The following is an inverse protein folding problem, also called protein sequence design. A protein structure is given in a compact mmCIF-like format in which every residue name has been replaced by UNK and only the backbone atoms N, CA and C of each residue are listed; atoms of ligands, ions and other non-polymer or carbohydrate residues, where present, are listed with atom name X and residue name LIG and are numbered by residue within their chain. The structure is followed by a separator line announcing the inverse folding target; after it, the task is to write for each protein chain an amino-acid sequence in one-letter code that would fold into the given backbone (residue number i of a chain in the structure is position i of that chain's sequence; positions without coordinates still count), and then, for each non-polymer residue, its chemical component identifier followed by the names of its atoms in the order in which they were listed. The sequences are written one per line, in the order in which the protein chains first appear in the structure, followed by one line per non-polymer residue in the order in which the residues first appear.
data_IF_312674721102
#
_entry.id   IF_312674721102
#
_cell.length_a   1.000
_cell.length_b   1.000
_cell.length_c   1.000
_cell.angle_alpha   90.00
_cell.angle_beta   90.00
_cell.angle_gamma   90.00
#
_symmetry.space_group_name_H-M   'P 1'
#
loop_
_entity.id
_entity.type
_entity.pdbx_description
1 polymer ?
#
# COMPACT_ATOMS: atom_id res chain seq x y z
N UNK A 1 -6.66 32.28 -10.56
CA UNK A 1 -7.76 31.65 -9.39
C UNK A 1 -6.47 31.97 -8.16
N UNK A 2 -6.91 33.10 -6.84
CA UNK A 2 -6.58 33.29 -6.48
C UNK A 2 -5.62 31.89 -5.48
N UNK A 3 -4.34 31.93 -4.72
CA UNK A 3 -4.18 30.70 -3.81
C UNK A 3 -4.98 30.96 -2.40
N UNK A 4 -5.49 29.78 -2.16
CA UNK A 4 -6.47 30.32 -0.16
C UNK A 4 -5.31 30.24 0.58
N UNK A 5 -5.38 31.53 1.17
CA UNK A 5 -4.46 31.76 2.56
C UNK A 5 -5.07 30.45 3.46
N UNK A 6 -3.65 30.23 3.77
CA UNK A 6 -3.48 29.15 4.84
C UNK A 6 -4.39 29.49 6.13
N UNK A 7 -4.64 28.69 6.99
CA UNK A 7 -5.91 29.31 8.29
C UNK A 7 -4.43 29.73 9.29
N UNK A 8 -4.61 30.80 10.07
CA UNK A 8 -4.03 31.69 10.69
C UNK A 8 -2.75 30.90 11.99
N UNK A 9 -3.77 29.71 12.54
CA UNK A 9 -2.99 28.69 13.32
C UNK A 9 -1.68 27.72 12.79
N UNK A 10 -1.83 27.73 11.89
CA UNK A 10 -0.66 26.99 10.85
C UNK A 10 0.47 27.31 10.32
N UNK A 11 0.52 28.67 10.62
CA UNK A 11 0.90 29.59 10.23
C UNK A 11 2.29 29.30 11.39
N UNK A 12 3.50 28.96 10.37
CA UNK A 12 4.54 28.78 11.36
C UNK A 12 5.68 30.06 11.60
N UNK A 13 5.66 31.11 12.17
CA UNK A 13 6.11 32.33 12.21
C UNK A 13 7.68 32.34 12.82
N UNK A 14 7.71 31.65 13.53
CA UNK A 14 9.27 31.51 14.63
C UNK A 14 10.33 30.52 14.09
N UNK A 15 11.40 31.23 13.99
CA UNK A 15 12.63 30.26 13.66
C UNK A 15 13.22 29.35 14.73
N UNK A 16 13.98 28.51 14.61
CA UNK A 16 14.61 28.01 15.46
C UNK A 16 16.30 27.57 14.20
N UNK A 17 16.79 27.99 15.12
CA UNK A 17 18.70 28.02 13.95
C UNK A 17 19.60 27.17 14.94
N UNK A 18 19.67 25.92 14.41
CA UNK A 18 20.54 25.06 15.04
C UNK A 18 21.71 25.07 14.12
N UNK A 19 22.91 24.44 14.71
CA UNK A 19 23.94 24.60 13.97
C UNK A 19 24.66 22.73 14.53
N UNK A 20 24.34 21.83 13.07
CA UNK A 20 25.34 20.76 13.21
C UNK A 20 26.38 20.20 12.44
N UNK A 21 27.36 19.46 12.91
CA UNK A 21 28.42 19.11 12.55
C UNK A 21 27.55 17.73 11.18
N UNK A 22 28.62 17.57 10.31
CA UNK A 22 28.26 16.81 9.48
C UNK A 22 27.77 15.44 9.69
N UNK A 23 28.27 14.61 10.59
CA UNK A 23 27.81 13.56 10.96
C UNK A 23 26.54 13.46 11.31
N UNK A 24 25.91 14.57 12.24
CA UNK A 24 24.47 14.98 12.98
C UNK A 24 23.64 15.30 12.03
N UNK A 25 24.00 15.87 10.73
CA UNK A 25 23.86 16.15 9.93
C UNK A 25 23.00 15.24 9.06
N UNK A 26 24.42 14.23 8.50
CA UNK A 26 24.09 12.44 7.79
C UNK A 26 22.99 12.23 8.80
N UNK A 27 22.78 11.78 10.01
CA UNK A 27 22.13 10.57 10.74
C UNK A 27 20.47 11.62 10.67
N UNK A 28 20.37 12.79 10.92
CA UNK A 28 18.99 13.04 11.18
C UNK A 28 18.45 13.06 9.40
N UNK A 29 19.34 13.32 8.34
CA UNK A 29 19.05 13.53 6.81
C UNK A 29 18.94 11.48 6.76
N UNK A 30 19.08 10.87 6.97
CA UNK A 30 19.14 8.99 6.56
C UNK A 30 17.55 8.99 7.85
N UNK A 31 17.39 9.48 8.91
CA UNK A 31 16.43 9.10 9.37
C UNK A 31 15.34 9.58 8.64
N UNK A 32 15.66 11.08 8.42
CA UNK A 32 13.81 11.13 7.54
C UNK A 32 13.98 10.81 6.49
N UNK A 33 14.67 10.18 5.70
CA UNK A 33 14.78 9.07 4.49
C UNK A 33 13.76 8.15 4.99
N UNK A 34 14.34 7.38 5.97
CA UNK A 34 13.69 6.64 6.55
C UNK A 34 12.29 6.45 6.92
N UNK A 35 12.29 7.85 7.79
CA UNK A 35 10.66 7.85 8.22
C UNK A 35 9.98 8.66 6.37
N UNK A 36 10.30 8.49 5.44
CA UNK A 36 9.66 9.08 4.24
C UNK A 36 9.11 10.46 4.62
N UNK A 37 10.23 11.46 5.54
CA UNK A 37 9.53 12.95 5.46
C UNK A 37 10.80 13.76 4.99
N UNK A 38 10.42 15.10 4.74
CA UNK A 38 11.63 15.82 4.61
C UNK A 38 12.38 16.47 5.92
N UNK A 39 13.21 16.29 6.12
CA UNK A 39 14.35 16.80 6.93
C UNK A 39 13.99 17.65 8.09
N UNK A 40 13.07 18.39 7.31
CA UNK A 40 12.49 20.20 8.32
C UNK A 40 10.93 19.51 9.13
N UNK A 41 10.58 18.65 8.27
CA UNK A 41 8.99 17.81 9.51
C UNK A 41 10.11 17.00 9.91
N UNK A 42 10.68 16.03 9.88
CA UNK A 42 11.43 15.28 10.81
C UNK A 42 11.78 15.51 11.87
N UNK A 43 12.78 16.31 11.85
CA UNK A 43 13.54 17.47 12.78
C UNK A 43 12.29 18.34 13.96
N UNK A 44 10.92 18.63 13.08
CA UNK A 44 10.01 19.29 13.73
C UNK A 44 9.32 17.83 14.80
N UNK A 45 8.79 16.90 14.19
CA UNK A 45 8.21 15.48 14.55
C UNK A 45 9.14 15.67 15.84
N UNK A 46 10.17 15.04 16.23
CA UNK A 46 11.51 14.71 16.69
C UNK A 46 11.52 16.21 18.22
N UNK A 47 11.46 17.24 17.68
CA UNK A 47 11.58 18.10 18.34
C UNK A 47 10.04 18.45 19.31
N UNK A 48 9.15 18.37 18.98
CA UNK A 48 7.62 18.22 19.18
C UNK A 48 7.76 16.66 20.04
N UNK A 49 8.30 16.11 20.38
CA UNK A 49 8.35 14.47 20.93
C UNK A 49 6.77 13.91 20.37
N UNK A 50 6.65 14.00 18.68
CA UNK A 50 5.71 13.46 18.60
C UNK A 50 5.92 12.00 17.83
N UNK A 51 5.34 11.02 18.58
CA UNK A 51 5.96 9.45 17.80
C UNK A 51 5.51 9.88 16.15
N UNK A 52 7.18 9.49 15.75
CA UNK A 52 6.99 9.44 14.56
C UNK A 52 6.71 7.87 13.96
N UNK A 53 6.15 7.88 13.69
CA UNK A 53 4.99 6.55 13.22
C UNK A 53 5.63 6.16 11.70
N UNK A 54 7.07 5.31 12.03
CA UNK A 54 7.70 4.62 10.90
C UNK A 54 7.13 3.32 10.06
N UNK A 55 6.43 4.74 9.23
CA UNK A 55 5.78 4.02 7.83
C UNK A 55 6.73 2.79 6.90
N UNK A 56 6.98 1.96 7.53
CA UNK A 56 7.79 0.88 6.91
C UNK A 56 6.25 0.34 5.81
N UNK A 57 6.25 1.10 4.85
CA UNK A 57 5.99 0.72 3.53
C UNK A 57 6.88 0.04 3.14
N UNK A 58 6.26 -2.23 3.53
CA UNK A 58 7.47 -2.46 2.50
C UNK A 58 6.76 -2.32 1.15
N UNK A 59 7.52 -1.44 0.54
CA UNK A 59 7.51 -1.25 -0.85
C UNK A 59 8.90 -2.45 -1.12
N UNK A 60 8.37 -3.74 -1.06
CA UNK A 60 9.04 -4.69 -1.89
C UNK A 60 8.41 -4.58 -3.43
N UNK A 61 8.80 -3.94 -4.38
CA UNK A 61 8.74 -3.92 -5.73
C UNK A 61 8.91 -5.51 -5.89
N UNK A 62 7.64 -6.43 -5.69
CA UNK A 62 8.01 -8.16 -5.78
C UNK A 62 7.12 -8.06 -7.75
N UNK A 63 7.98 -8.19 -8.31
CA UNK A 63 7.46 -8.34 -9.71
C UNK A 63 6.52 -9.61 -9.57
N UNK A 64 6.43 -10.33 -8.79
CA UNK A 64 5.65 -11.62 -8.06
C UNK A 64 4.33 -10.79 -8.18
N UNK A 65 4.18 -9.78 -6.80
CA UNK A 65 2.39 -9.06 -6.68
C UNK A 65 2.07 -8.24 -7.70
N UNK A 66 3.14 -8.13 -8.46
CA UNK A 66 2.70 -6.99 -9.93
C UNK A 66 2.14 -8.00 -10.59
N UNK A 67 2.61 -9.42 -10.66
CA UNK A 67 2.23 -10.15 -12.03
C UNK A 67 0.80 -10.81 -11.03
N UNK A 68 0.63 -11.13 -10.27
CA UNK A 68 -0.57 -11.33 -9.45
C UNK A 68 -1.68 -10.42 -9.30
N UNK A 69 -1.47 -9.31 -9.37
CA UNK A 69 -2.46 -7.89 -9.64
C UNK A 69 -3.05 -8.22 -10.87
N UNK A 70 -2.13 -7.71 -11.77
CA UNK A 70 -2.18 -8.23 -13.37
C UNK A 70 -3.04 -9.34 -13.56
N UNK A 71 -2.90 -10.62 -13.41
CA UNK A 71 -3.65 -11.60 -13.37
C UNK A 71 -5.53 -11.18 -12.77
N UNK A 72 -4.85 -10.98 -11.67
CA UNK A 72 -6.53 -10.66 -10.79
C UNK A 72 -7.09 -9.69 -12.02
N UNK A 73 -6.24 -8.54 -12.61
CA UNK A 73 -7.03 -7.62 -13.81
C UNK A 73 -7.70 -8.23 -14.43
N UNK A 74 -7.06 -9.21 -15.40
CA UNK A 74 -8.00 -9.98 -16.68
C UNK A 74 -8.57 -10.77 -16.20
N UNK A 75 -9.01 -11.58 -14.51
CA UNK A 75 -10.05 -11.96 -14.16
C UNK A 75 -11.00 -11.47 -14.11
N UNK A 76 -10.62 -10.25 -13.43
CA UNK A 76 -11.80 -9.10 -13.19
C UNK A 76 -12.82 -8.54 -14.64
N UNK A 77 -11.59 -8.64 -15.11
CA UNK A 77 -12.01 -7.91 -16.83
C UNK A 77 -12.90 -9.32 -17.87
N UNK A 78 -12.49 -10.42 -17.39
CA UNK A 78 -13.48 -11.38 -18.24
C UNK A 78 -14.40 -11.42 -17.41
N UNK A 79 -14.53 -11.84 -16.20
CA UNK A 79 -16.23 -11.59 -15.31
C UNK A 79 -16.70 -10.35 -15.83
N UNK A 80 -16.55 -9.66 -15.70
CA UNK A 80 -17.20 -7.79 -16.35
C UNK A 80 -17.61 -8.25 -17.71
N UNK A 81 -16.53 -8.84 -18.38
CA UNK A 81 -17.17 -9.08 -20.40
C UNK A 81 -18.31 -9.74 -19.86
N UNK A 82 -18.65 -11.51 -18.96
CA UNK A 82 -19.47 -12.46 -18.46
C UNK A 82 -20.78 -11.38 -18.39
N UNK A 83 -19.91 -10.82 -17.53
CA UNK A 83 -21.74 -10.28 -16.96
C UNK A 83 -22.63 -9.23 -17.93
N UNK A 84 -21.51 -8.17 -18.56
CA UNK A 84 -22.16 -7.22 -19.50
C UNK A 84 -22.68 -8.18 -20.35
N UNK A 85 -22.27 -9.51 -21.46
CA UNK A 85 -22.85 -10.46 -22.21
C UNK A 85 -24.32 -10.87 -21.43
N UNK A 86 -24.42 -11.28 -20.39
CA UNK A 86 -25.25 -11.76 -19.61
C UNK A 86 -26.48 -10.54 -20.04
N UNK A 87 -26.19 -9.23 -19.17
CA UNK A 87 -27.07 -8.03 -19.07
C UNK A 87 -27.45 -7.36 -19.94
N UNK A 88 -26.99 -8.10 -21.74
CA UNK A 88 -27.54 -7.98 -22.83
C UNK A 88 -28.23 -8.67 -23.28
N UNK A 89 -28.82 -9.69 -22.77
CA UNK A 89 -29.82 -10.44 -23.69
C UNK A 89 -28.95 -12.31 -24.04
N UNK A 90 -27.66 -12.33 -23.43
CA UNK A 90 -27.05 -13.65 -24.27
C UNK A 90 -28.28 -14.61 -23.92
N UNK A 91 -27.92 -15.41 -24.58
CA UNK A 91 -28.19 -17.04 -24.23
C UNK A 91 -28.19 -17.01 -23.01
N UNK A 92 -29.13 -17.68 -22.32
CA UNK A 92 -28.75 -18.78 -20.80
C UNK A 92 -29.12 -20.06 -21.17
N UNK A 93 -28.13 -20.81 -21.58
CA UNK A 93 -28.47 -22.46 -21.96
C UNK A 93 -28.25 -22.67 -19.89
N UNK A 94 -28.35 -23.22 -19.74
CA UNK A 94 -28.41 -24.36 -18.26
C UNK A 94 -26.96 -24.53 -18.50
N UNK A 95 -26.52 -25.24 -19.86
CA UNK A 95 -25.05 -25.79 -19.51
C UNK A 95 -23.97 -24.36 -19.16
N UNK A 96 -24.32 -23.22 -19.63
CA UNK A 96 -23.61 -22.00 -19.49
C UNK A 96 -23.74 -21.61 -17.74
N UNK A 97 -24.72 -21.65 -17.34
CA UNK A 97 -25.03 -21.36 -15.94
C UNK A 97 -24.47 -22.25 -15.06
N UNK A 98 -24.17 -23.67 -15.53
CA UNK A 98 -23.19 -24.34 -14.55
C UNK A 98 -21.62 -24.18 -14.85
N UNK A 99 -21.29 -23.94 -15.87
CA UNK A 99 -20.01 -23.10 -16.45
C UNK A 99 -19.37 -22.57 -15.28
N UNK A 100 -20.08 -20.96 -15.26
CA UNK A 100 -20.07 -19.98 -14.83
C UNK A 100 -19.65 -20.26 -13.24
N UNK A 101 -21.04 -21.05 -12.60
CA UNK A 101 -21.16 -21.15 -11.53
C UNK A 101 -19.48 -22.28 -11.01
N UNK A 102 -19.08 -22.94 -11.86
CA UNK A 102 -18.14 -23.67 -11.70
C UNK A 102 -17.25 -22.77 -11.98
N UNK A 103 -16.74 -21.79 -12.26
CA UNK A 103 -15.63 -21.17 -12.35
C UNK A 103 -15.80 -20.34 -11.32
N UNK A 104 -17.03 -19.61 -10.85
CA UNK A 104 -17.15 -18.92 -10.02
C UNK A 104 -16.63 -19.59 -8.68
N UNK A 105 -16.79 -21.19 -8.24
CA UNK A 105 -16.20 -22.05 -7.26
C UNK A 105 -14.84 -22.26 -7.09
N UNK A 106 -13.92 -22.27 -8.43
CA UNK A 106 -12.73 -22.42 -8.95
C UNK A 106 -12.20 -21.33 -7.89
N UNK A 107 -12.76 -20.35 -8.87
CA UNK A 107 -11.76 -18.97 -8.23
C UNK A 107 -12.20 -18.43 -6.82
N UNK A 108 -13.17 -18.86 -5.90
CA UNK A 108 -13.16 -19.43 -4.45
C UNK A 108 -12.41 -20.02 -3.75
N UNK A 109 -11.94 -21.20 -4.65
CA UNK A 109 -11.15 -22.02 -3.96
C UNK A 109 -10.08 -21.22 -4.31
N UNK A 110 -9.35 -20.82 -5.04
CA UNK A 110 -8.17 -20.18 -5.09
C UNK A 110 -7.78 -19.10 -4.74
N UNK A 111 -8.99 -18.31 -4.17
CA UNK A 111 -8.93 -17.25 -2.64
C UNK A 111 -8.62 -17.77 -1.60
N UNK A 112 -9.31 -18.84 -1.52
CA UNK A 112 -8.85 -19.80 0.04
C UNK A 112 -7.66 -20.41 0.10
N UNK A 113 -7.05 -21.09 -1.20
CA UNK A 113 -5.85 -21.24 -0.88
C UNK A 113 -4.75 -20.34 -0.65
N UNK A 114 -4.83 -18.87 -1.35
CA UNK A 114 -4.09 -17.71 -1.85
C UNK A 114 -4.29 -17.24 -0.07
N UNK A 115 -5.33 -16.97 0.55
CA UNK A 115 -5.56 -16.79 1.80
C UNK A 115 -4.98 -17.37 2.84
N UNK A 116 -5.07 -18.71 2.49
CA UNK A 116 -4.01 -19.78 3.34
C UNK A 116 -2.79 -19.84 3.55
N UNK A 117 -2.46 -19.96 1.72
CA UNK A 117 -1.13 -19.55 1.45
C UNK A 117 -0.13 -18.29 2.30
N UNK A 118 -0.98 -16.90 2.22
CA UNK A 118 -0.93 -15.58 3.37
C UNK A 118 -0.69 -15.86 4.62
N UNK A 119 -1.54 -16.28 5.33
CA UNK A 119 -1.49 -16.73 6.81
C UNK A 119 -0.89 -17.85 7.22
N UNK A 120 0.43 -18.15 6.55
CA UNK A 120 1.75 -18.58 7.41
C UNK A 120 2.46 -18.07 7.16
N UNK A 121 2.27 -16.50 6.67
CA UNK A 121 3.74 -15.72 7.09
C UNK A 121 2.85 -14.88 8.22
N UNK A 122 2.64 -15.83 9.24
CA UNK A 122 2.88 -14.94 10.82
C UNK A 122 5.13 -15.07 10.92
N UNK A 123 5.47 -14.28 10.62
CA UNK A 123 6.86 -14.10 10.45
C UNK A 123 7.63 -14.76 11.70
N UNK A 124 8.59 -15.90 11.22
CA UNK A 124 9.42 -15.98 11.71
C UNK A 124 10.34 -14.76 11.84
N UNK A 125 10.32 -13.69 12.77
CA UNK A 125 11.03 -12.76 13.52
C UNK A 125 11.84 -13.35 14.06
N UNK A 126 13.24 -14.08 13.74
CA UNK A 126 14.36 -14.44 14.27
C UNK A 126 15.29 -13.63 14.50
N UNK A 127 14.97 -12.42 15.98
CA UNK A 127 15.64 -11.68 15.45
C UNK A 127 17.37 -12.33 15.93
N UNK A 128 18.06 -12.00 15.17
CA UNK A 128 19.31 -12.89 15.81
C UNK A 128 20.16 -11.41 16.12
N UNK A 129 20.04 -11.50 17.57
CA UNK A 129 20.79 -10.04 18.42
C UNK A 129 22.06 -10.77 18.46
N UNK A 130 23.37 -10.49 18.15
CA UNK A 130 24.33 -10.28 18.62
C UNK A 130 25.12 -9.19 19.36
#
# INVERSE_FOLDING_TARGET
MARPKKQKELKRNHHIMLRLNDTEYDIVTENAQTANLPVAEYARKQVMNQRITMKYEVVADVPELKKLISEFGKIGSNLNQIAKYFNQGGIHSQEMRAAINQCITELYEMKYKVTKMAGVFHGDTETHSK
#
